data_IF_292684842545
#
_entry.id   IF_292684842545
#
_cell.length_a   1.000
_cell.length_b   1.000
_cell.length_c   1.000
_cell.angle_alpha   90.00
_cell.angle_beta   90.00
_cell.angle_gamma   90.00
#
_symmetry.space_group_name_H-M   'P 1'
#
loop_
_entity.id
_entity.type
_entity.pdbx_description
1 polymer ?
#
# COMPACT_ATOMS: atom_id res chain seq x y z
N UNK A 1 19.79 -15.70 -31.21
CA UNK A 1 18.79 -14.65 -31.53
C UNK A 1 18.51 -14.55 -29.98
N UNK A 2 18.92 -13.61 -29.20
CA UNK A 2 18.35 -13.69 -27.85
C UNK A 2 17.54 -12.05 -27.51
N UNK A 3 15.98 -12.40 -27.62
CA UNK A 3 15.16 -11.36 -27.52
C UNK A 3 15.42 -10.30 -25.74
N UNK A 4 15.80 -9.18 -26.42
CA UNK A 4 16.03 -8.31 -25.34
C UNK A 4 14.55 -7.85 -24.16
N UNK A 5 14.38 -8.66 -23.33
CA UNK A 5 13.25 -7.78 -23.14
C UNK A 5 13.48 -7.01 -22.23
N UNK A 6 12.44 -5.84 -22.75
CA UNK A 6 12.30 -4.50 -22.59
C UNK A 6 11.92 -4.57 -21.01
N UNK A 7 13.15 -3.48 -20.19
CA UNK A 7 12.73 -3.48 -18.88
C UNK A 7 11.47 -3.07 -18.14
N UNK A 8 10.99 -3.61 -17.52
CA UNK A 8 9.55 -3.30 -17.42
C UNK A 8 9.09 -2.14 -16.19
N UNK A 9 10.23 -1.60 -15.90
CA UNK A 9 10.72 -0.31 -15.35
C UNK A 9 10.77 1.29 -16.23
N UNK A 10 10.78 0.99 -17.28
CA UNK A 10 10.58 2.02 -18.41
C UNK A 10 11.90 2.75 -17.87
N UNK A 11 12.79 2.25 -17.91
CA UNK A 11 14.39 3.04 -17.16
C UNK A 11 15.42 3.38 -18.87
N UNK A 12 14.74 2.32 -19.84
CA UNK A 12 15.61 2.73 -21.29
C UNK A 12 15.12 4.48 -21.69
N UNK A 13 14.18 4.65 -21.29
CA UNK A 13 13.28 5.92 -21.78
C UNK A 13 14.77 7.13 -20.72
N UNK A 14 14.91 7.04 -19.65
CA UNK A 14 15.19 7.95 -19.07
C UNK A 14 17.22 8.10 -19.47
N UNK A 15 17.62 8.96 -20.19
CA UNK A 15 18.69 9.81 -20.91
C UNK A 15 19.51 10.95 -19.57
N UNK A 16 20.22 10.89 -19.05
CA UNK A 16 21.12 11.86 -18.20
C UNK A 16 21.01 12.90 -18.88
N UNK A 17 21.41 13.13 -20.02
CA UNK A 17 21.18 14.32 -21.01
C UNK A 17 19.55 14.70 -21.02
N UNK A 18 18.81 14.33 -21.30
CA UNK A 18 17.77 14.93 -21.38
C UNK A 18 16.68 15.14 -20.01
N UNK A 19 17.31 14.31 -18.94
CA UNK A 19 17.01 14.16 -17.30
C UNK A 19 17.85 14.60 -16.86
N UNK A 20 18.82 15.96 -16.64
CA UNK A 20 19.56 16.04 -15.56
C UNK A 20 18.86 15.92 -14.22
N UNK A 21 20.09 15.43 -13.11
CA UNK A 21 19.95 15.11 -11.87
C UNK A 21 19.29 15.76 -11.09
N UNK A 22 18.13 15.97 -10.56
CA UNK A 22 17.47 17.46 -10.10
C UNK A 22 17.76 16.67 -8.57
N UNK A 23 17.76 17.42 -7.53
CA UNK A 23 17.32 17.29 -6.30
C UNK A 23 16.41 16.19 -5.43
N UNK A 24 16.65 15.12 -5.53
CA UNK A 24 15.94 13.93 -5.30
C UNK A 24 14.93 14.08 -3.80
N UNK A 25 15.22 14.66 -3.13
CA UNK A 25 14.15 15.14 -2.03
C UNK A 25 12.69 15.22 -2.58
N UNK A 26 11.98 15.73 -3.31
CA UNK A 26 11.08 14.83 -3.92
C UNK A 26 10.22 13.71 -3.54
N UNK A 27 11.39 13.05 -4.42
CA UNK A 27 11.31 11.76 -4.65
C UNK A 27 11.23 10.42 -3.33
N UNK A 28 12.56 11.16 -2.40
CA UNK A 28 12.82 10.81 -1.07
C UNK A 28 11.43 11.15 -0.01
N UNK A 29 11.30 12.27 -0.40
CA UNK A 29 9.36 12.14 0.61
C UNK A 29 8.16 11.33 -0.33
N UNK A 30 8.34 11.45 -0.93
CA UNK A 30 6.93 10.43 -1.38
C UNK A 30 7.43 8.72 -1.44
N UNK A 31 8.85 8.37 -1.55
CA UNK A 31 8.92 7.05 -0.95
C UNK A 31 8.84 7.22 0.62
N UNK A 32 8.99 7.92 1.45
CA UNK A 32 8.76 7.95 2.95
C UNK A 32 7.36 8.01 3.29
N UNK A 33 6.51 9.12 2.42
CA UNK A 33 4.79 8.75 2.63
C UNK A 33 4.55 7.13 2.43
N UNK A 34 4.80 7.19 1.03
CA UNK A 34 4.56 5.18 1.02
C UNK A 34 4.47 4.41 1.76
N UNK A 35 6.10 4.35 2.59
CA UNK A 35 6.36 3.59 3.87
C UNK A 35 5.48 3.43 5.25
N UNK A 36 5.20 5.41 5.15
CA UNK A 36 4.30 5.26 6.25
C UNK A 36 2.93 4.93 6.42
N UNK A 37 2.20 5.12 4.97
CA UNK A 37 0.95 4.53 4.55
C UNK A 37 1.22 2.84 4.63
N UNK A 38 2.13 2.39 4.21
CA UNK A 38 2.11 0.37 4.28
C UNK A 38 2.22 0.21 5.45
N UNK A 39 3.30 0.93 6.68
CA UNK A 39 2.75 0.44 8.15
C UNK A 39 1.78 1.13 8.67
N UNK A 40 0.93 2.18 8.34
CA UNK A 40 -0.35 2.47 8.56
C UNK A 40 -1.36 1.17 8.80
N UNK A 41 -1.49 1.05 7.34
CA UNK A 41 -1.97 -0.36 6.88
C UNK A 41 -1.98 -1.63 7.21
N UNK A 42 -0.72 -2.05 7.45
CA UNK A 42 -0.25 -2.99 8.49
C UNK A 42 -0.73 -2.90 10.25
N UNK A 43 -0.77 -1.98 10.53
CA UNK A 43 -1.10 -1.64 12.05
C UNK A 43 -2.74 -1.29 11.94
N UNK A 44 -3.79 -0.99 10.81
CA UNK A 44 -4.68 -0.97 10.88
C UNK A 44 -5.22 -3.09 10.80
N UNK A 45 -4.53 -3.85 9.70
CA UNK A 45 -5.24 -4.97 10.06
C UNK A 45 -4.88 -5.87 10.71
N UNK A 46 -3.71 -5.71 11.25
CA UNK A 46 -3.43 -6.04 12.96
C UNK A 46 -4.85 -5.73 13.87
N UNK A 47 -4.94 -4.45 13.93
CA UNK A 47 -5.93 -3.90 14.80
C UNK A 47 -6.99 -4.86 14.44
N UNK A 48 -7.74 -5.24 13.21
CA UNK A 48 -8.89 -5.37 12.91
C UNK A 48 -8.65 -6.88 13.23
N UNK A 49 -7.53 -7.77 13.21
CA UNK A 49 -7.40 -9.02 13.51
C UNK A 49 -7.62 -9.22 15.24
N UNK A 50 -7.10 -8.37 15.77
CA UNK A 50 -7.15 -8.47 17.16
C UNK A 50 -8.70 -8.21 17.41
N UNK A 51 -9.37 -7.56 17.20
CA UNK A 51 -10.77 -7.53 17.58
C UNK A 51 -11.73 -8.54 17.08
N UNK A 52 -11.36 -8.68 15.80
CA UNK A 52 -11.93 -10.31 15.03
C UNK A 52 -11.91 -11.90 16.07
N UNK A 53 -10.28 -11.78 16.45
CA UNK A 53 -9.57 -12.71 17.62
C UNK A 53 -10.79 -12.20 18.87
N UNK A 54 -10.80 -11.34 19.50
CA UNK A 54 -11.98 -10.92 20.69
C UNK A 54 -13.26 -11.07 20.65
N UNK A 55 -13.77 -11.74 19.18
CA UNK A 55 -15.13 -11.58 19.10
C UNK A 55 -15.96 -10.76 18.28
N UNK A 56 -15.30 -9.24 18.39
CA UNK A 56 -15.98 -8.58 17.60
C UNK A 56 -16.55 -8.80 16.51
N UNK A 57 -18.04 -8.02 15.88
CA UNK A 57 -18.11 -8.65 15.12
C UNK A 57 -17.95 -8.20 13.86
N UNK A 58 -18.34 -7.92 12.29
CA UNK A 58 -17.89 -7.15 11.02
C UNK A 58 -18.84 -5.91 11.25
N UNK A 59 -19.86 -5.70 11.92
CA UNK A 59 -20.79 -4.79 12.22
C UNK A 59 -20.23 -3.98 13.06
N UNK A 60 -19.71 -4.35 13.91
CA UNK A 60 -18.90 -3.14 15.17
C UNK A 60 -17.32 -2.90 14.59
N UNK A 61 -16.91 -3.63 13.77
CA UNK A 61 -15.63 -3.11 13.36
C UNK A 61 -15.99 -2.33 11.96
N UNK A 62 -16.89 -2.58 11.34
CA UNK A 62 -17.17 -1.90 10.07
C UNK A 62 -17.49 -0.19 10.77
N UNK A 63 -18.17 -0.87 11.77
CA UNK A 63 -18.87 0.95 12.66
C UNK A 63 -17.38 1.69 12.96
N UNK A 64 -16.35 1.35 13.59
CA UNK A 64 -15.49 1.83 14.09
C UNK A 64 -14.15 2.51 12.97
N UNK A 65 -14.39 1.65 11.63
CA UNK A 65 -13.37 2.12 10.71
C UNK A 65 -14.81 3.23 9.72
N UNK A 66 -15.63 3.74 10.68
CA UNK A 66 -16.18 4.33 9.41
C UNK A 66 -16.77 4.11 7.93
N UNK A 67 -17.10 2.63 8.07
CA UNK A 67 -17.60 1.51 6.54
C UNK A 67 -18.80 1.08 6.91
N UNK A 68 -19.24 0.49 5.98
CA UNK A 68 -20.21 -0.88 5.96
C UNK A 68 -19.62 -2.10 6.58
N UNK A 69 -20.52 -3.18 6.80
CA UNK A 69 -20.10 -4.15 7.15
C UNK A 69 -19.82 -4.54 6.01
N UNK A 70 -19.98 -4.94 5.30
CA UNK A 70 -20.08 -5.40 3.26
C UNK A 70 -18.15 -5.02 3.51
N UNK A 71 -18.14 -3.86 3.23
CA UNK A 71 -17.11 -2.99 3.15
C UNK A 71 -15.80 -3.87 4.00
N UNK A 72 -15.98 -3.85 5.36
CA UNK A 72 -14.74 -3.92 6.22
C UNK A 72 -14.42 -5.36 6.19
N UNK A 73 -15.70 -6.29 5.64
CA UNK A 73 -15.55 -7.88 5.66
C UNK A 73 -14.85 -7.98 4.42
N UNK A 74 -15.29 -7.62 3.06
CA UNK A 74 -14.49 -7.44 1.73
C UNK A 74 -12.91 -7.49 1.50
N UNK A 75 -12.74 -5.93 2.71
CA UNK A 75 -11.31 -5.40 2.87
C UNK A 75 -10.26 -6.38 3.53
N UNK A 76 -10.95 -7.06 4.89
CA UNK A 76 -10.38 -7.93 6.33
C UNK A 76 -10.54 -8.86 5.84
N UNK A 77 -11.65 -9.56 5.60
CA UNK A 77 -12.51 -11.19 6.12
C UNK A 77 -11.59 -11.94 5.74
N UNK A 78 -10.57 -11.58 4.60
CA UNK A 78 -9.44 -12.60 3.91
C UNK A 78 -8.42 -13.16 4.46
N UNK A 79 -7.77 -12.02 5.28
CA UNK A 79 -6.98 -12.19 6.65
C UNK A 79 -7.23 -13.12 7.96
N UNK A 80 -8.32 -12.89 8.21
CA UNK A 80 -9.05 -13.75 9.13
C UNK A 80 -8.98 -15.07 9.00
#
# INVERSE_FOLDING_TARGET
MTTRTKDATGLDALSPATHPARDAAGFRAIRAAMRQVEDADHILRDAVRTARAAGDSWTVIGAALGTTRQAAFQRFGQDC
#
